data_IF_053509478483
#
_entry.id   IF_053509478483
#
_cell.length_a   1.000
_cell.length_b   1.000
_cell.length_c   1.000
_cell.angle_alpha   90.00
_cell.angle_beta   90.00
_cell.angle_gamma   90.00
#
_symmetry.space_group_name_H-M   'P 1'
#
loop_
_entity.id
_entity.type
_entity.pdbx_description
1 polymer ?
#
# COMPACT_ATOMS: atom_id res chain seq x y z
N UNK A 1 17.77 -4.15 -34.28
CA UNK A 1 16.53 -4.60 -34.06
C UNK A 1 15.55 -3.86 -33.44
N UNK A 2 14.80 -3.55 -34.12
CA UNK A 2 13.33 -2.92 -33.90
C UNK A 2 12.35 -4.19 -32.91
N UNK A 3 12.15 -3.21 -31.56
CA UNK A 3 11.28 -4.06 -30.66
C UNK A 3 9.70 -4.84 -31.55
N UNK A 4 9.27 -5.95 -31.60
CA UNK A 4 8.41 -6.39 -32.03
C UNK A 4 7.15 -5.08 -31.13
N UNK A 5 5.99 -5.60 -31.89
CA UNK A 5 4.40 -4.65 -31.83
C UNK A 5 4.50 -5.09 -29.85
N UNK A 6 4.29 -6.30 -30.09
CA UNK A 6 3.75 -7.23 -28.73
C UNK A 6 4.77 -6.68 -27.56
N UNK A 7 6.23 -6.41 -28.08
CA UNK A 7 6.88 -6.02 -26.52
C UNK A 7 6.67 -4.69 -26.52
N UNK A 8 7.03 -3.84 -27.78
CA UNK A 8 6.33 -2.21 -27.12
C UNK A 8 5.29 -1.89 -26.49
N UNK A 9 4.43 -3.25 -26.54
CA UNK A 9 2.80 -2.88 -26.04
C UNK A 9 3.05 -3.63 -24.52
N UNK A 10 3.70 -4.56 -24.31
CA UNK A 10 4.06 -4.92 -22.75
C UNK A 10 5.38 -3.92 -22.23
N UNK A 11 6.04 -3.18 -22.73
CA UNK A 11 6.58 -2.22 -22.38
C UNK A 11 5.75 -1.06 -21.90
N UNK A 12 5.29 -0.36 -22.54
CA UNK A 12 4.31 0.66 -22.55
C UNK A 12 3.21 0.66 -21.30
N UNK A 13 2.88 -0.38 -20.91
CA UNK A 13 1.95 -1.20 -20.29
C UNK A 13 2.73 -1.15 -18.79
N UNK A 14 3.44 -1.44 -18.83
CA UNK A 14 4.63 -1.83 -17.58
C UNK A 14 4.68 -0.33 -17.08
N UNK A 15 5.17 0.46 -18.50
CA UNK A 15 5.50 1.41 -17.83
C UNK A 15 4.15 2.64 -17.51
N UNK A 16 3.34 2.56 -17.47
CA UNK A 16 2.18 2.89 -17.15
C UNK A 16 1.58 2.61 -16.16
N UNK A 17 1.89 1.15 -15.45
CA UNK A 17 1.54 0.50 -13.89
C UNK A 17 2.62 1.24 -13.15
N UNK A 18 3.75 0.86 -13.78
CA UNK A 18 4.57 1.60 -12.60
C UNK A 18 4.51 3.50 -12.27
N UNK A 19 4.11 4.27 -12.95
CA UNK A 19 4.06 5.29 -12.85
C UNK A 19 2.60 5.52 -12.32
N UNK A 20 1.12 4.75 -12.15
CA UNK A 20 0.06 4.51 -11.38
C UNK A 20 0.59 4.19 -9.78
N UNK A 21 1.55 3.20 -10.11
CA UNK A 21 1.61 2.39 -8.72
C UNK A 21 2.71 3.68 -8.26
N UNK A 22 3.68 4.35 -8.67
CA UNK A 22 4.24 5.65 -7.88
C UNK A 22 3.20 6.25 -7.25
N UNK A 23 2.29 6.87 -8.17
CA UNK A 23 1.26 8.00 -8.02
C UNK A 23 0.24 7.59 -6.51
N UNK A 24 0.08 6.40 -6.67
CA UNK A 24 -0.70 5.59 -4.92
C UNK A 24 0.34 5.66 -4.34
N UNK A 25 1.39 4.98 -3.82
CA UNK A 25 2.27 5.13 -3.04
C UNK A 25 2.90 6.70 -2.59
N UNK A 26 2.71 7.45 -3.45
CA UNK A 26 3.18 9.18 -2.91
C UNK A 26 1.54 9.43 -2.83
N UNK A 27 0.71 9.14 -2.63
CA UNK A 27 -0.56 9.57 -1.82
C UNK A 27 -0.73 9.11 -0.72
N UNK A 28 -0.91 8.11 -0.35
CA UNK A 28 -0.29 7.04 0.81
C UNK A 28 0.84 7.92 1.79
N UNK A 29 1.85 8.06 1.25
CA UNK A 29 2.62 8.56 1.89
C UNK A 29 2.47 10.18 2.57
N UNK A 30 1.65 10.48 1.45
CA UNK A 30 1.45 11.88 2.10
C UNK A 30 0.70 11.86 3.59
N UNK A 31 -0.49 10.80 4.28
CA UNK A 31 -1.34 10.38 4.95
C UNK A 31 -0.72 10.59 5.76
N UNK A 32 0.76 9.20 5.64
CA UNK A 32 1.68 9.13 6.76
C UNK A 32 2.57 10.35 7.40
N UNK A 33 2.69 10.88 6.23
CA UNK A 33 3.40 12.42 6.55
C UNK A 33 2.71 13.17 7.26
N UNK A 34 1.48 13.25 7.19
CA UNK A 34 0.60 14.46 8.31
C UNK A 34 0.28 13.70 9.68
N UNK A 35 0.38 12.37 9.39
CA UNK A 35 0.34 11.44 10.79
C UNK A 35 1.43 11.35 11.73
N UNK A 36 2.54 11.72 11.17
CA UNK A 36 3.85 12.05 12.07
C UNK A 36 3.84 13.73 11.94
N UNK A 37 3.25 14.62 11.48
CA UNK A 37 3.05 15.66 11.51
C UNK A 37 2.12 16.42 12.57
N UNK A 38 1.36 15.59 13.27
CA UNK A 38 0.05 15.59 14.35
C UNK A 38 0.39 14.85 15.22
N UNK A 39 1.30 14.16 15.11
CA UNK A 39 1.96 13.29 16.48
C UNK A 39 0.98 11.75 16.79
N UNK A 40 0.29 11.67 15.68
CA UNK A 40 -0.40 10.70 15.63
C UNK A 40 0.36 9.06 15.33
N UNK A 41 1.27 9.35 13.57
CA UNK A 41 2.55 8.38 13.41
C UNK A 41 3.45 8.44 14.43
N UNK A 42 4.53 7.69 14.59
CA UNK A 42 6.03 7.68 14.86
C UNK A 42 6.72 8.30 14.06
N UNK A 43 7.67 9.56 14.51
CA UNK A 43 8.51 10.42 13.60
C UNK A 43 9.48 9.80 13.32
N UNK A 44 9.93 8.49 13.22
CA UNK A 44 11.15 7.64 12.76
C UNK A 44 10.74 6.52 11.79
N UNK A 45 9.40 6.70 11.23
CA UNK A 45 8.33 5.83 10.33
C UNK A 45 8.68 6.48 8.74
N UNK A 46 9.72 6.10 7.79
CA UNK A 46 9.81 6.45 6.58
C UNK A 46 8.43 6.89 6.02
N UNK A 47 7.61 7.66 5.56
CA UNK A 47 6.45 7.75 4.76
C UNK A 47 6.29 6.72 3.89
N UNK A 48 7.74 6.79 3.02
CA UNK A 48 7.40 5.88 1.45
C UNK A 48 7.54 4.61 1.30
N UNK A 49 8.34 4.16 2.54
CA UNK A 49 8.52 2.74 3.29
C UNK A 49 7.40 2.28 3.92
N UNK A 50 6.33 3.16 4.69
CA UNK A 50 5.13 2.89 5.27
C UNK A 50 4.07 2.55 4.38
N UNK A 51 4.09 3.65 3.25
CA UNK A 51 3.15 3.46 1.98
C UNK A 51 3.55 2.29 1.12
N UNK A 52 4.70 1.68 0.51
CA UNK A 52 4.56 0.86 0.00
C UNK A 52 4.08 -0.55 0.87
N UNK A 53 4.73 -1.00 2.27
CA UNK A 53 4.05 -1.77 3.28
C UNK A 53 2.86 -1.94 2.69
N UNK A 54 2.26 -0.83 3.72
CA UNK A 54 0.71 -0.67 3.71
C UNK A 54 -0.01 -1.25 2.24
N UNK A 55 0.41 -0.56 0.79
CA UNK A 55 -0.26 -1.23 -0.53
C UNK A 55 -0.04 -2.20 -0.80
N UNK A 56 1.45 -2.92 -0.54
CA UNK A 56 1.73 -4.26 -0.74
C UNK A 56 0.57 -5.28 0.09
N UNK A 57 0.66 -5.27 1.57
CA UNK A 57 -0.65 -6.03 2.20
C UNK A 57 -2.00 -5.83 1.62
N UNK A 58 -2.52 -4.37 1.07
CA UNK A 58 -3.65 -4.45 0.67
C UNK A 58 -4.22 -5.18 -0.82
N UNK A 59 -2.97 -5.51 -1.50
CA UNK A 59 -2.67 -6.41 -2.41
C UNK A 59 -2.66 -7.20 -2.63
N UNK A 60 -2.26 -7.70 -1.27
CA UNK A 60 -1.92 -9.53 -1.25
C UNK A 60 -3.12 -9.89 -0.84
N UNK A 61 -3.95 -8.86 -0.17
CA UNK A 61 -5.15 -9.31 0.19
C UNK A 61 -6.33 -9.50 -0.88
N UNK A 62 -6.21 -8.50 -2.07
CA UNK A 62 -7.02 -8.59 -2.77
C UNK A 62 -6.74 -9.68 -3.56
N UNK A 63 -5.53 -10.13 -4.12
CA UNK A 63 -5.34 -11.32 -4.59
C UNK A 63 -5.62 -12.32 -3.74
N UNK A 64 -5.82 -12.98 -2.51
CA UNK A 64 -6.30 -13.83 -1.61
C UNK A 64 -7.95 -14.43 -1.58
N UNK A 65 -8.68 -12.72 -1.87
CA UNK A 65 -10.05 -12.88 -2.23
C UNK A 65 -10.13 -12.95 -3.42
N UNK A 66 -9.47 -12.51 -4.71
CA UNK A 66 -9.85 -13.17 -6.05
C UNK A 66 -9.73 -14.47 -6.33
N UNK A 67 -8.81 -15.09 -5.42
CA UNK A 67 -8.13 -16.47 -5.51
C UNK A 67 -9.47 -17.10 -4.95
N UNK A 68 -9.72 -17.09 -3.82
CA UNK A 68 -10.35 -17.79 -2.59
C UNK A 68 -11.29 -17.09 -1.80
N UNK A 69 -12.46 -16.43 -2.28
CA UNK A 69 -13.23 -15.21 -1.82
C UNK A 69 -14.16 -15.83 -0.70
N UNK A 70 -15.15 -17.38 -0.76
CA UNK A 70 -15.35 -17.64 0.65
C UNK A 70 -14.62 -18.44 1.50
N UNK A 71 -13.09 -17.96 1.74
CA UNK A 71 -12.50 -18.08 2.33
C UNK A 71 -11.49 -17.15 3.31
N UNK A 72 -12.42 -16.09 2.63
CA UNK A 72 -12.21 -14.71 3.62
C UNK A 72 -13.09 -13.62 3.76
N UNK A 73 -13.11 -13.73 5.69
CA UNK A 73 -14.19 -12.62 5.89
C UNK A 73 -13.97 -10.98 5.84
N UNK A 74 -14.01 -10.53 5.21
CA UNK A 74 -13.69 -9.23 4.93
C UNK A 74 -14.11 -8.70 6.06
N UNK A 75 -14.86 -8.09 6.60
CA UNK A 75 -15.08 -7.50 7.67
C UNK A 75 -13.99 -7.74 9.40
N UNK A 76 -13.71 -9.05 8.98
CA UNK A 76 -12.76 -9.30 10.02
C UNK A 76 -10.91 -9.02 9.23
N UNK A 77 -10.88 -8.99 8.48
CA UNK A 77 -9.84 -8.41 7.94
C UNK A 77 -9.85 -6.75 7.78
N UNK A 78 -11.14 -5.80 7.39
CA UNK A 78 -10.76 -4.64 7.34
C UNK A 78 -10.66 -4.63 8.86
N UNK A 79 -11.15 -5.17 10.38
CA UNK A 79 -11.05 -5.03 11.50
C UNK A 79 -9.48 -5.17 12.00
N UNK A 80 -9.06 -5.95 11.17
CA UNK A 80 -7.63 -6.89 12.32
C UNK A 80 -6.65 -5.64 11.09
N UNK A 81 -6.97 -5.27 9.42
CA UNK A 81 -5.70 -4.36 9.23
C UNK A 81 -5.60 -3.09 9.78
N UNK A 82 -6.70 -2.30 10.21
CA UNK A 82 -6.68 -1.16 10.75
C UNK A 82 -5.79 -1.62 12.17
N UNK A 83 -6.29 -2.10 13.39
CA UNK A 83 -5.41 -2.60 14.31
C UNK A 83 -3.74 -3.12 14.03
N UNK A 84 -3.99 -3.51 12.98
CA UNK A 84 -2.35 -3.76 12.34
C UNK A 84 -1.62 -2.86 12.15
N UNK A 85 -1.94 -1.51 11.55
CA UNK A 85 -1.92 -0.59 11.10
C UNK A 85 -1.55 -0.04 11.92
N UNK A 86 -2.33 0.45 13.13
CA UNK A 86 -2.34 0.92 14.69
C UNK A 86 -1.13 0.55 15.18
N UNK A 87 -1.16 -0.30 15.60
CA UNK A 87 0.13 -1.40 16.05
C UNK A 87 1.82 -0.94 14.95
N UNK A 88 1.50 -0.90 14.24
CA UNK A 88 2.72 -0.64 12.91
C UNK A 88 2.87 0.76 13.16
N UNK A 89 2.47 1.44 13.15
CA UNK A 89 2.70 3.20 13.20
C UNK A 89 2.18 4.51 13.99
N UNK A 90 1.55 3.98 15.09
CA UNK A 90 0.98 4.94 15.99
C UNK A 90 2.04 5.50 16.49
N UNK A 91 2.17 6.85 17.38
CA UNK A 91 2.93 6.83 18.40
C UNK A 91 2.63 6.22 19.74
N UNK A 92 3.39 5.56 20.11
CA UNK A 92 2.97 4.93 21.88
C UNK A 92 2.36 6.48 22.02
N UNK A 93 1.37 6.43 23.19
CA UNK A 93 0.50 7.07 23.89
C UNK A 93 1.03 7.72 24.89
N UNK A 94 1.13 9.42 25.00
CA UNK A 94 1.40 9.67 25.74
C UNK A 94 0.84 9.64 26.89
N UNK A 95 1.23 9.23 28.22
CA UNK A 95 0.28 8.37 29.35
C UNK A 95 -0.40 9.77 29.69
#
# INVERSE_FOLDING_TARGET
>A
MAASPAQTQDSETVEILAEYNSSVQKHLARYIRQGIDSGEIRADVDPMTGALLFLGTLRGMMLQVLLNPSAVDLELVHTQMLAFIEHALASVPKA
#
